data_IF_448962518766
#
_entry.id   IF_448962518766
#
_cell.length_a   1.000
_cell.length_b   1.000
_cell.length_c   1.000
_cell.angle_alpha   90.00
_cell.angle_beta   90.00
_cell.angle_gamma   90.00
#
_symmetry.space_group_name_H-M   'P 1'
#
loop_
_entity.id
_entity.type
_entity.pdbx_description
1 polymer ?
#
# COMPACT_ATOMS: atom_id res chain seq x y z
N UNK A 1 29.16 -7.09 21.12
CA UNK A 1 28.98 -8.39 20.58
C UNK A 1 27.69 -9.37 20.83
N UNK A 2 27.36 -10.09 20.25
CA UNK A 2 26.61 -10.66 19.84
C UNK A 2 26.14 -11.93 20.77
N UNK A 3 24.97 -12.18 21.70
CA UNK A 3 25.20 -13.59 22.11
C UNK A 3 24.76 -14.85 21.23
N UNK A 4 25.10 -15.85 21.63
CA UNK A 4 24.92 -17.36 20.67
C UNK A 4 23.47 -17.09 20.41
N UNK A 5 22.42 -17.00 21.16
CA UNK A 5 21.20 -16.98 20.75
C UNK A 5 20.61 -15.64 19.86
N UNK A 6 21.40 -14.85 20.03
CA UNK A 6 21.37 -13.56 19.19
C UNK A 6 21.76 -14.33 17.99
N UNK A 7 22.80 -15.17 17.64
CA UNK A 7 23.29 -15.19 15.91
C UNK A 7 22.19 -15.85 15.81
N UNK A 8 21.74 -16.94 16.51
CA UNK A 8 20.82 -18.52 16.41
C UNK A 8 19.23 -17.41 15.54
N UNK A 9 19.02 -16.27 16.54
CA UNK A 9 18.33 -15.65 15.97
C UNK A 9 18.25 -14.63 14.74
N UNK A 10 19.45 -13.96 14.59
CA UNK A 10 19.85 -13.60 13.22
C UNK A 10 19.80 -14.54 12.29
N UNK A 11 19.84 -16.11 12.09
CA UNK A 11 19.87 -16.67 10.96
C UNK A 11 18.60 -17.21 10.94
N UNK A 12 17.65 -17.24 11.70
CA UNK A 12 15.79 -17.32 11.64
C UNK A 12 15.68 -16.19 10.69
N UNK A 13 15.59 -15.42 10.99
CA UNK A 13 15.08 -14.21 10.82
C UNK A 13 15.84 -13.87 8.54
N UNK A 14 17.37 -14.52 8.81
CA UNK A 14 17.75 -14.55 7.53
C UNK A 14 17.32 -15.36 6.56
N UNK A 15 16.51 -16.36 7.22
CA UNK A 15 15.68 -17.43 6.18
C UNK A 15 14.40 -17.24 6.30
N UNK A 16 14.02 -16.16 6.26
CA UNK A 16 12.93 -15.76 6.26
C UNK A 16 11.51 -15.95 7.26
N UNK A 17 12.22 -16.57 8.43
CA UNK A 17 10.97 -17.28 9.36
C UNK A 17 11.07 -15.79 10.59
N UNK A 18 10.13 -15.95 11.65
CA UNK A 18 10.01 -15.37 13.10
C UNK A 18 10.76 -15.90 13.90
N UNK A 19 11.38 -15.01 14.43
CA UNK A 19 12.28 -15.29 15.44
C UNK A 19 11.37 -14.91 16.81
N UNK A 20 11.09 -15.44 17.71
CA UNK A 20 10.55 -15.63 18.92
C UNK A 20 11.47 -15.08 19.84
N UNK A 21 11.75 -14.00 20.45
CA UNK A 21 12.45 -13.79 21.51
C UNK A 21 12.11 -12.98 22.10
N UNK A 22 12.11 -13.07 23.65
CA UNK A 22 11.59 -12.20 24.83
C UNK A 22 11.96 -11.19 24.79
N UNK A 23 11.34 -10.03 25.42
CA UNK A 23 12.01 -9.03 25.64
C UNK A 23 12.98 -8.66 26.65
N UNK A 24 13.91 -7.92 26.05
CA UNK A 24 15.21 -8.07 26.58
C UNK A 24 15.92 -8.95 25.80
N UNK A 25 15.73 -9.85 24.93
CA UNK A 25 16.88 -10.51 24.72
C UNK A 25 17.90 -9.93 23.76
N UNK A 26 17.35 -8.50 23.26
CA UNK A 26 17.58 -7.51 21.95
C UNK A 26 17.32 -7.41 20.94
N UNK A 27 16.18 -8.14 20.11
CA UNK A 27 15.77 -8.28 19.31
C UNK A 27 16.41 -6.85 18.05
N UNK A 28 16.50 -5.21 18.35
CA UNK A 28 17.21 -4.57 17.97
C UNK A 28 18.17 -4.63 17.80
N UNK A 29 19.27 -5.63 18.13
CA UNK A 29 21.01 -5.80 18.17
C UNK A 29 20.73 -6.90 16.63
N UNK A 30 19.66 -7.57 16.96
CA UNK A 30 19.46 -9.20 16.36
C UNK A 30 19.50 -8.66 14.76
N UNK A 31 18.66 -7.63 14.97
CA UNK A 31 18.03 -7.78 13.33
C UNK A 31 19.58 -6.99 12.54
N UNK A 32 20.40 -6.45 13.26
CA UNK A 32 21.74 -5.98 12.42
C UNK A 32 22.60 -6.98 11.68
N UNK A 33 21.97 -8.23 12.02
CA UNK A 33 22.73 -9.50 11.36
C UNK A 33 22.18 -9.68 9.85
N UNK A 34 20.96 -10.15 9.93
CA UNK A 34 20.37 -10.32 8.08
C UNK A 34 20.34 -8.72 7.77
N UNK A 35 19.88 -7.46 8.28
CA UNK A 35 20.15 -6.18 7.78
C UNK A 35 21.44 -6.20 6.78
N UNK A 36 22.46 -5.82 7.53
CA UNK A 36 23.64 -6.64 7.75
C UNK A 36 24.29 -7.11 5.67
N UNK A 37 24.01 -8.39 6.34
CA UNK A 37 24.39 -9.41 5.11
C UNK A 37 23.16 -9.13 4.04
N UNK A 38 21.85 -8.61 3.93
CA UNK A 38 20.93 -8.01 2.69
C UNK A 38 21.72 -7.06 2.15
N UNK A 39 22.01 -5.78 3.14
CA UNK A 39 22.48 -4.27 2.39
C UNK A 39 23.57 -4.80 1.53
N UNK A 40 24.83 -5.64 1.96
CA UNK A 40 25.87 -6.20 1.05
C UNK A 40 25.35 -6.20 -0.41
N UNK A 41 24.17 -6.52 -0.80
CA UNK A 41 23.47 -6.93 -1.95
C UNK A 41 23.51 -5.46 -2.65
N UNK A 42 23.19 -3.99 -2.09
CA UNK A 42 22.97 -3.04 -2.46
C UNK A 42 21.62 -2.75 -3.28
N UNK A 43 20.69 -4.37 -3.06
CA UNK A 43 19.30 -4.38 -3.56
C UNK A 43 18.02 -3.53 -2.28
N UNK A 44 18.67 -3.47 -1.22
CA UNK A 44 18.05 -2.79 -0.02
C UNK A 44 17.80 -3.56 0.94
N UNK A 45 17.19 -3.31 2.13
CA UNK A 45 16.68 -3.83 3.35
C UNK A 45 16.19 -3.11 4.10
N UNK A 46 14.61 -3.27 4.22
CA UNK A 46 13.77 -2.64 5.22
C UNK A 46 13.58 -2.90 6.58
N UNK A 47 14.07 -2.25 7.84
CA UNK A 47 13.44 -2.27 9.10
C UNK A 47 12.52 -1.85 9.29
N UNK A 48 10.75 -2.60 9.50
CA UNK A 48 9.70 -1.87 9.79
C UNK A 48 9.58 -2.09 11.60
N UNK A 49 9.05 -0.39 11.53
CA UNK A 49 9.03 -0.52 13.45
C UNK A 49 7.81 -0.16 13.50
N UNK A 50 6.93 -0.08 14.62
CA UNK A 50 5.42 0.21 14.60
C UNK A 50 5.19 2.12 15.08
N UNK A 51 6.54 2.68 14.98
CA UNK A 51 6.33 3.86 15.03
C UNK A 51 7.64 5.09 15.03
N UNK A 52 7.25 5.98 14.34
CA UNK A 52 8.28 6.99 13.57
C UNK A 52 9.40 7.18 14.65
N UNK A 53 9.43 6.84 15.88
CA UNK A 53 10.34 7.74 17.46
C UNK A 53 10.86 6.26 17.23
N UNK A 54 10.66 5.02 17.72
CA UNK A 54 11.64 4.18 17.21
C UNK A 54 12.35 3.40 15.94
N UNK A 55 11.71 3.87 14.80
CA UNK A 55 12.68 4.01 13.34
C UNK A 55 14.02 4.68 13.86
N UNK A 56 13.62 6.31 13.92
CA UNK A 56 14.45 7.10 14.00
C UNK A 56 15.59 6.38 15.18
N UNK A 57 15.08 6.22 16.18
CA UNK A 57 16.13 6.14 18.05
C UNK A 57 17.09 4.51 16.99
N UNK A 58 16.17 3.63 16.62
CA UNK A 58 17.27 2.50 16.29
C UNK A 58 17.59 2.80 14.68
N UNK A 59 17.26 3.32 14.29
CA UNK A 59 18.27 3.34 12.61
C UNK A 59 19.52 4.91 13.37
N UNK A 60 19.43 5.90 13.94
CA UNK A 60 20.40 6.37 14.53
C UNK A 60 21.79 5.33 15.37
N UNK A 61 20.80 4.62 16.14
CA UNK A 61 21.74 3.96 17.12
C UNK A 61 22.17 2.63 16.58
N UNK A 62 21.74 1.92 15.72
CA UNK A 62 22.42 0.32 14.82
C UNK A 62 22.98 1.29 13.76
N UNK A 63 22.49 2.47 12.87
CA UNK A 63 23.45 3.27 11.97
C UNK A 63 24.67 3.48 12.41
N UNK A 64 24.95 3.80 13.47
CA UNK A 64 26.56 3.75 13.98
C UNK A 64 27.80 2.33 13.30
N UNK A 65 27.29 1.17 13.94
CA UNK A 65 27.28 -0.23 13.21
C UNK A 65 27.70 -0.13 11.89
N UNK A 66 26.41 0.22 10.98
CA UNK A 66 26.13 0.38 9.79
C UNK A 66 27.15 0.91 9.01
N UNK A 67 27.19 1.96 9.47
CA UNK A 67 28.09 2.71 8.39
C UNK A 67 30.15 2.98 9.12
N UNK A 68 29.93 2.17 10.34
CA UNK A 68 31.55 1.64 10.29
C UNK A 68 31.41 0.66 9.61
N UNK A 69 30.90 -0.36 8.83
CA UNK A 69 30.79 -1.24 7.99
C UNK A 69 30.76 -1.07 7.02
N UNK A 70 30.77 0.28 6.49
CA UNK A 70 30.70 1.01 5.07
C UNK A 70 29.56 0.55 4.35
N UNK A 71 28.23 0.42 5.19
CA UNK A 71 26.62 0.38 4.82
C UNK A 71 26.42 1.98 4.64
N UNK A 72 25.24 2.88 4.04
CA UNK A 72 24.71 3.82 4.46
C UNK A 72 22.83 3.36 5.26
N UNK A 73 22.76 4.29 5.60
CA UNK A 73 21.27 4.41 6.56
C UNK A 73 20.02 5.09 6.14
N UNK A 74 18.82 4.85 5.53
CA UNK A 74 18.13 5.96 5.18
C UNK A 74 16.97 5.60 6.42
N UNK A 75 16.52 7.18 6.68
CA UNK A 75 15.19 6.76 8.21
C UNK A 75 13.98 6.96 6.78
N UNK A 76 12.53 6.21 6.83
CA UNK A 76 11.71 7.23 6.16
C UNK A 76 10.29 7.10 7.32
N UNK A 77 10.27 8.69 7.67
CA UNK A 77 9.10 8.93 8.81
C UNK A 77 8.69 9.84 8.22
N UNK A 78 7.69 10.73 8.72
CA UNK A 78 6.48 11.80 8.98
C UNK A 78 6.92 12.63 7.82
N UNK A 79 6.58 13.65 7.41
CA UNK A 79 6.78 15.13 7.03
C UNK A 79 8.21 14.82 5.77
N UNK A 80 8.65 13.93 5.67
CA UNK A 80 9.75 13.95 4.10
C UNK A 80 9.11 14.15 3.07
N UNK A 81 9.90 15.04 2.32
CA UNK A 81 9.60 15.30 1.04
C UNK A 81 9.63 14.19 -0.28
N UNK A 82 9.46 13.90 -1.31
CA UNK A 82 10.03 12.86 -2.22
C UNK A 82 11.04 12.79 -2.51
N UNK A 83 12.36 14.06 -2.51
CA UNK A 83 13.23 13.84 -2.69
C UNK A 83 14.32 13.20 -1.29
N UNK A 84 13.83 13.56 -0.17
CA UNK A 84 14.21 12.97 1.01
C UNK A 84 14.00 11.58 0.77
N UNK A 85 12.97 11.28 0.87
CA UNK A 85 12.34 9.66 0.61
C UNK A 85 13.04 8.61 -0.75
N UNK A 86 13.24 9.74 -1.56
CA UNK A 86 14.27 8.94 -2.71
C UNK A 86 15.79 8.80 -2.16
N UNK A 87 16.15 9.44 -1.40
CA UNK A 87 17.79 9.70 -0.66
C UNK A 87 17.20 8.57 0.04
N UNK A 88 16.69 8.85 1.13
CA UNK A 88 16.20 7.28 2.41
C UNK A 88 15.96 5.69 1.65
N UNK A 89 15.43 5.75 0.61
CA UNK A 89 15.23 4.61 -0.02
C UNK A 89 16.65 4.01 -1.25
N UNK A 90 17.38 4.90 -1.45
CA UNK A 90 18.54 4.86 -1.77
C UNK A 90 19.62 4.07 -1.10
N UNK A 91 19.58 4.38 0.30
CA UNK A 91 20.26 4.09 1.19
C UNK A 91 20.40 2.28 0.97
N UNK A 92 21.43 1.98 1.68
CA UNK A 92 21.48 0.16 1.48
C UNK A 92 20.59 -0.72 2.71
N UNK A 93 20.44 -0.20 3.87
CA UNK A 93 19.54 -0.14 5.07
C UNK A 93 18.70 1.14 5.08
N UNK A 94 17.49 0.51 5.11
CA UNK A 94 15.92 1.73 5.48
C UNK A 94 15.07 1.27 6.62
N UNK A 95 14.81 2.05 7.60
CA UNK A 95 14.22 2.25 8.81
C UNK A 95 13.37 2.77 8.23
N UNK A 96 11.31 2.62 8.74
CA UNK A 96 10.33 3.11 8.73
C UNK A 96 9.77 2.58 9.31
N UNK A 97 8.25 2.94 9.43
CA UNK A 97 6.98 2.69 9.34
C UNK A 97 6.20 1.51 8.71
N UNK A 98 4.95 1.20 8.98
CA UNK A 98 5.09 -0.09 7.96
C UNK A 98 3.85 0.48 7.08
N UNK A 99 3.37 1.79 8.49
CA UNK A 99 2.43 3.10 7.21
C UNK A 99 3.25 3.65 6.46
N UNK A 100 4.00 4.34 6.58
CA UNK A 100 5.26 5.00 5.55
C UNK A 100 5.73 4.36 4.37
N UNK A 101 6.02 3.04 4.59
CA UNK A 101 6.20 1.89 3.43
C UNK A 101 5.17 1.58 2.98
N UNK A 102 4.00 1.62 3.37
CA UNK A 102 2.35 1.04 2.49
C UNK A 102 2.41 2.37 1.74
N UNK A 103 1.84 3.64 2.34
CA UNK A 103 1.58 4.83 2.03
C UNK A 103 2.30 5.33 0.44
N UNK A 104 4.14 5.52 1.04
CA UNK A 104 4.78 5.78 -0.58
C UNK A 104 4.72 4.33 -1.79
N UNK A 105 4.49 3.23 -1.31
CA UNK A 105 3.77 2.38 -2.33
C UNK A 105 2.29 2.62 -3.26
N UNK A 106 1.81 3.31 -2.18
CA UNK A 106 0.70 3.20 -2.86
C UNK A 106 0.73 5.00 -3.99
N UNK A 107 1.49 5.37 -3.05
CA UNK A 107 1.83 7.09 -4.25
C UNK A 107 2.21 7.05 -5.16
N UNK A 108 3.63 6.11 -5.21
CA UNK A 108 4.61 5.22 -6.61
C UNK A 108 3.29 4.76 -7.47
N UNK A 109 2.16 4.15 -7.04
CA UNK A 109 1.85 3.54 -7.94
C UNK A 109 0.33 4.60 -8.60
N UNK A 110 0.68 5.57 -7.94
CA UNK A 110 -0.03 7.04 -8.71
C UNK A 110 1.07 8.34 -9.53
N UNK A 111 1.79 8.09 -9.64
CA UNK A 111 3.12 8.55 -10.40
C UNK A 111 2.96 8.39 -11.95
N UNK A 112 3.03 9.24 -12.64
CA UNK A 112 2.80 9.30 -14.08
C UNK A 112 4.20 8.42 -14.82
N UNK A 113 5.27 9.14 -13.87
CA UNK A 113 7.11 8.96 -14.52
C UNK A 113 7.78 8.51 -13.46
N UNK A 114 8.21 7.14 -13.83
CA UNK A 114 9.32 6.60 -13.56
C UNK A 114 10.28 6.93 -12.30
N UNK A 115 11.02 7.81 -12.84
CA UNK A 115 11.96 9.17 -11.89
C UNK A 115 11.03 9.70 -10.94
N UNK A 116 9.90 9.68 -11.40
CA UNK A 116 9.61 9.87 -9.30
C UNK A 116 9.41 9.48 -8.39
N UNK A 117 9.39 7.82 -8.61
CA UNK A 117 9.16 6.57 -7.57
C UNK A 117 10.38 7.29 -6.49
N UNK A 118 9.57 6.83 -5.58
CA UNK A 118 10.52 7.11 -3.99
C UNK A 118 11.31 5.81 -3.81
N UNK A 119 10.48 4.60 -4.00
CA UNK A 119 10.78 3.60 -3.96
C UNK A 119 11.78 2.34 -4.49
N UNK A 120 12.35 1.58 -4.32
CA UNK A 120 12.94 0.96 -5.15
C UNK A 120 12.09 -0.56 -5.02
N UNK A 121 12.90 -1.78 -6.24
CA UNK A 121 12.17 -2.87 -6.28
C UNK A 121 12.06 -3.69 -4.89
N UNK A 122 11.28 -4.08 -4.40
CA UNK A 122 10.82 -4.97 -2.92
C UNK A 122 11.90 -5.81 -2.77
N UNK A 123 13.19 -5.86 -1.36
CA UNK A 123 14.10 -7.23 -1.88
C UNK A 123 13.71 -8.21 -0.37
N UNK A 124 14.26 -6.93 0.99
CA UNK A 124 13.95 -7.88 2.03
C UNK A 124 13.84 -6.65 3.02
N UNK A 125 12.72 -7.39 3.86
CA UNK A 125 12.20 -6.73 4.96
C UNK A 125 12.28 -7.51 6.10
N UNK A 126 12.73 -7.27 6.98
CA UNK A 126 12.47 -7.42 8.85
C UNK A 126 11.65 -6.64 9.58
N UNK A 127 10.50 -7.09 10.18
CA UNK A 127 9.09 -6.67 10.86
C UNK A 127 9.44 -6.56 12.28
N UNK A 128 10.03 -5.33 13.13
CA UNK A 128 10.01 -5.47 14.44
C UNK A 128 8.04 -5.77 15.35
N UNK A 129 8.14 -6.12 16.26
CA UNK A 129 6.94 -6.29 16.80
C UNK A 129 5.70 -6.93 15.71
N UNK A 130 6.10 -8.24 14.87
CA UNK A 130 5.35 -8.70 13.67
C UNK A 130 4.18 -8.94 13.93
N UNK A 131 4.08 -9.40 15.28
CA UNK A 131 2.25 -9.71 15.73
C UNK A 131 1.55 -8.51 15.64
N UNK A 132 2.15 -7.18 16.50
CA UNK A 132 1.23 -5.95 15.88
C UNK A 132 1.14 -5.30 14.65
N UNK A 133 1.67 -5.38 13.83
CA UNK A 133 2.21 -5.16 12.33
C UNK A 133 1.22 -6.02 11.25
N UNK A 134 1.68 -7.55 11.82
CA UNK A 134 1.18 -8.11 10.41
C UNK A 134 -0.17 -8.74 10.47
N UNK A 135 -1.01 -9.21 12.19
CA UNK A 135 -1.99 -9.62 12.47
C UNK A 135 -3.33 -8.50 13.19
N UNK A 136 -2.54 -7.64 14.12
CA UNK A 136 -3.51 -6.42 14.76
C UNK A 136 -3.27 -5.16 13.66
N UNK A 137 -2.61 -4.83 12.97
CA UNK A 137 -2.80 -3.75 12.02
C UNK A 137 -3.43 -3.70 10.87
N UNK A 138 -3.10 -5.39 9.95
CA UNK A 138 -3.39 -5.68 9.15
C UNK A 138 -5.20 -5.56 8.77
N UNK A 139 -5.67 -5.62 9.93
CA UNK A 139 -7.01 -5.48 9.93
C UNK A 139 -7.79 -4.16 8.95
N UNK A 140 -6.86 -2.70 9.13
CA UNK A 140 -7.00 -1.56 8.81
C UNK A 140 -6.17 -1.44 7.67
N UNK A 141 -6.82 -1.39 6.14
CA UNK A 141 -6.68 -1.15 5.02
C UNK A 141 -5.70 -0.18 4.75
N UNK A 142 -4.57 0.53 3.95
CA UNK A 142 -4.43 1.70 3.90
C UNK A 142 -4.86 2.32 3.11
N UNK A 143 -5.68 3.67 2.58
CA UNK A 143 -6.38 3.71 1.69
C UNK A 143 -5.98 5.49 1.33
N UNK A 144 -5.53 5.78 0.22
CA UNK A 144 -5.53 7.12 -0.12
C UNK A 144 -7.05 7.72 -0.67
N UNK A 145 -7.30 9.00 0.05
CA UNK A 145 -8.38 9.57 -0.92
C UNK A 145 -8.22 10.74 -1.24
N UNK A 146 -8.83 10.86 -2.65
CA UNK A 146 -9.03 11.62 -3.45
C UNK A 146 -10.70 12.69 -3.48
N UNK A 147 -10.36 13.69 -3.73
CA UNK A 147 -11.92 14.15 -4.18
C UNK A 147 -12.50 13.21 -5.68
N UNK A 148 -13.83 13.21 -5.09
CA UNK A 148 -14.81 12.28 -6.37
C UNK A 148 -14.47 13.55 -8.05
N UNK A 149 -14.06 13.44 -8.81
CA UNK A 149 -14.65 14.04 -10.05
C UNK A 149 -15.88 13.63 -10.50
N UNK A 150 -16.48 12.36 -9.97
CA UNK A 150 -17.53 12.25 -10.71
C UNK A 150 -18.85 13.30 -10.13
N UNK A 151 -19.65 13.47 -11.70
CA UNK A 151 -20.64 14.06 -11.52
C UNK A 151 -21.99 13.69 -11.32
N UNK A 152 -22.24 14.42 -9.70
CA UNK A 152 -22.87 14.25 -9.10
C UNK A 152 -24.42 14.54 -9.94
N UNK A 153 -24.62 15.54 -11.08
CA UNK A 153 -25.48 15.83 -12.08
C UNK A 153 -26.22 14.56 -12.64
N UNK A 154 -25.03 13.28 -12.67
CA UNK A 154 -25.82 11.99 -13.17
C UNK A 154 -26.41 10.84 -12.76
N UNK A 155 -26.19 11.21 -11.38
CA UNK A 155 -27.70 10.44 -10.48
C UNK A 155 -28.71 11.18 -11.06
N UNK A 156 -28.66 12.31 -10.38
CA UNK A 156 -30.21 13.03 -10.41
C UNK A 156 -30.56 13.07 -11.94
N UNK A 157 -30.04 12.97 -12.94
CA UNK A 157 -30.20 12.79 -14.43
C UNK A 157 -31.16 11.03 -14.56
N UNK A 158 -30.23 10.25 -13.90
CA UNK A 158 -30.83 8.78 -13.96
C UNK A 158 -32.40 8.68 -13.26
N UNK A 159 -32.01 9.18 -11.62
CA UNK A 159 -33.26 9.22 -11.03
C UNK A 159 -34.50 9.85 -11.68
N UNK A 160 -34.10 10.65 -12.95
CA UNK A 160 -35.47 11.46 -13.40
C UNK A 160 -35.95 10.51 -14.38
N UNK A 161 -35.43 9.65 -15.26
CA UNK A 161 -36.07 9.06 -16.36
C UNK A 161 -36.63 6.97 -15.59
N UNK A 162 -35.85 6.76 -14.16
CA UNK A 162 -36.29 5.44 -13.84
C UNK A 162 -37.90 5.74 -13.67
N UNK A 163 -38.57 6.43 -13.14
CA UNK A 163 -40.10 6.18 -13.40
C UNK A 163 -40.97 6.26 -14.18
N UNK A 164 -40.31 6.18 -15.32
CA UNK A 164 -41.08 6.21 -16.66
C UNK A 164 -40.29 4.66 -17.11
N UNK A 165 -40.07 3.89 -16.82
CA UNK A 165 -39.53 2.69 -16.96
C UNK A 165 -40.79 1.66 -16.12
N UNK A 166 -40.65 0.97 -16.93
CA UNK A 166 -42.28 -0.23 -16.53
C UNK A 166 -41.20 -2.20 -16.47
N UNK A 167 -41.49 -2.52 -15.50
CA UNK A 167 -41.41 -3.70 -14.78
C UNK A 167 -41.97 -4.91 -16.43
N UNK A 168 -40.70 -5.54 -16.41
CA UNK A 168 -41.69 -6.43 -17.83
C UNK A 168 -41.75 -6.21 -19.07
N UNK A 169 -41.66 -4.72 -19.18
CA UNK A 169 -41.91 -4.24 -20.28
C UNK A 169 -40.17 -3.56 -20.68
N UNK A 170 -39.34 -2.96 -20.44
CA UNK A 170 -38.40 -1.76 -19.82
C UNK A 170 -37.78 -2.32 -19.28
N UNK A 171 -37.64 -3.26 -18.08
CA UNK A 171 -36.79 -4.41 -17.12
C UNK A 171 -37.12 -5.24 -17.04
N UNK A 172 -36.26 -6.26 -16.76
CA UNK A 172 -36.36 -7.58 -16.01
C UNK A 172 -35.89 -7.89 -14.40
N UNK A 173 -36.49 -8.31 -13.62
CA UNK A 173 -35.89 -8.46 -12.34
C UNK A 173 -35.64 -9.58 -11.60
N UNK A 174 -34.62 -10.18 -11.74
CA UNK A 174 -34.30 -11.55 -11.20
C UNK A 174 -34.42 -11.25 -9.58
N UNK A 175 -35.30 -12.07 -8.85
CA UNK A 175 -35.54 -11.71 -7.55
C UNK A 175 -34.70 -12.43 -6.51
N UNK A 176 -34.35 -14.05 -6.69
CA UNK A 176 -33.29 -14.31 -6.19
C UNK A 176 -31.66 -14.03 -5.68
N UNK A 177 -31.56 -13.13 -7.37
CA UNK A 177 -30.09 -12.75 -7.33
C UNK A 177 -29.92 -11.05 -6.95
N UNK A 178 -31.47 -10.28 -6.76
CA UNK A 178 -31.54 -8.90 -7.01
C UNK A 178 -30.94 -8.68 -7.97
N UNK A 179 -31.13 -9.31 -9.42
CA UNK A 179 -30.01 -8.11 -10.27
C UNK A 179 -31.15 -7.56 -11.29
N UNK A 180 -31.21 -6.47 -11.22
CA UNK A 180 -32.00 -5.81 -12.71
C UNK A 180 -31.39 -5.36 -14.15
N UNK A 181 -32.09 -6.07 -14.72
CA UNK A 181 -31.24 -5.79 -16.53
C UNK A 181 -32.66 -5.28 -16.92
N UNK A 182 -32.13 -3.84 -18.03
CA UNK A 182 -32.67 -3.50 -19.28
C UNK A 182 -32.98 -4.83 -20.49
N UNK A 183 -34.70 -4.99 -20.68
CA UNK A 183 -34.72 -5.12 -21.96
C UNK A 183 -34.53 -4.07 -23.21
N UNK A 184 -34.48 -4.67 -24.70
CA UNK A 184 -33.86 -3.99 -25.43
C UNK A 184 -35.22 -2.32 -25.83
N UNK A 185 -36.68 -2.95 -25.66
CA UNK A 185 -37.16 -1.86 -24.84
C UNK A 185 -36.68 -0.66 -24.55
N UNK A 186 -36.37 -0.88 -22.89
CA UNK A 186 -35.60 -0.20 -22.17
C UNK A 186 -34.65 0.02 -22.38
N UNK A 187 -33.93 -0.06 -22.96
CA UNK A 187 -32.69 0.57 -23.72
C UNK A 187 -33.00 1.51 -24.52
N UNK A 188 -33.73 1.09 -25.64
CA UNK A 188 -34.36 2.29 -26.79
C UNK A 188 -35.19 3.32 -25.52
N UNK A 189 -36.29 3.08 -24.97
CA UNK A 189 -36.65 3.82 -23.86
C UNK A 189 -35.64 5.24 -23.47
N UNK A 190 -34.49 4.35 -22.75
CA UNK A 190 -33.34 5.20 -21.62
C UNK A 190 -32.70 6.43 -22.94
N UNK A 191 -32.16 5.65 -23.92
CA UNK A 191 -31.80 6.62 -24.79
C UNK A 191 -32.76 7.51 -25.51
N UNK A 192 -33.74 7.22 -26.03
CA UNK A 192 -34.87 8.75 -26.18
C UNK A 192 -35.24 9.40 -24.86
N UNK A 193 -35.12 9.40 -23.77
CA UNK A 193 -35.45 10.15 -22.34
C UNK A 193 -33.76 10.58 -22.27
N UNK A 194 -32.51 10.20 -22.89
CA UNK A 194 -30.81 10.77 -22.23
C UNK A 194 -30.66 11.89 -23.60
N UNK A 195 -31.53 11.58 -24.57
CA UNK A 195 -31.31 11.69 -25.63
C UNK A 195 -29.76 11.50 -26.59
N UNK A 196 -29.55 10.35 -26.07
CA UNK A 196 -28.71 9.59 -27.14
C UNK A 196 -28.63 8.14 -27.66
N UNK A 197 -27.77 8.11 -28.73
CA UNK A 197 -27.88 7.38 -30.12
C UNK A 197 -27.97 6.07 -29.62
N UNK A 198 -27.21 5.50 -28.26
CA UNK A 198 -26.72 4.27 -27.92
C UNK A 198 -26.22 4.51 -26.79
N UNK A 199 -26.61 3.45 -25.39
CA UNK A 199 -25.97 3.83 -24.44
C UNK A 199 -24.28 2.84 -24.16
N UNK A 200 -24.44 1.91 -25.13
CA UNK A 200 -23.22 1.36 -25.14
C UNK A 200 -22.40 1.77 -25.94
N UNK A 201 -22.08 3.03 -26.34
CA UNK A 201 -20.93 3.83 -27.24
C UNK A 201 -20.11 4.31 -26.51
N UNK A 202 -18.56 3.91 -26.72
CA UNK A 202 -17.72 4.23 -26.13
C UNK A 202 -17.66 5.80 -25.57
N UNK A 203 -18.42 6.70 -26.25
CA UNK A 203 -18.66 7.84 -25.62
C UNK A 203 -19.74 7.83 -24.47
N UNK A 204 -20.91 7.20 -24.23
CA UNK A 204 -21.82 7.21 -23.46
C UNK A 204 -21.41 5.78 -22.08
N UNK A 205 -20.15 5.30 -21.88
CA UNK A 205 -19.83 4.51 -20.91
C UNK A 205 -19.94 5.64 -19.39
N UNK A 206 -19.89 6.71 -19.76
CA UNK A 206 -20.07 7.18 -18.47
C UNK A 206 -21.22 7.74 -18.22
N UNK A 207 -22.38 6.94 -18.48
CA UNK A 207 -23.51 7.45 -18.59
C UNK A 207 -24.38 5.87 -18.21
N UNK A 208 -23.48 4.92 -18.06
CA UNK A 208 -24.12 3.28 -17.92
C UNK A 208 -23.11 2.90 -16.57
#
# INVERSE_FOLDING_TARGET
RHYDVQLIGGLVLNRGAIAEMKTGEGKTLVATLPLYLHGLTKKGAHCVTVNDYLATRDAEWMGKLYNFLGLSVGIIVHGLTDKERQEAYGADITYGTNNEFGFDYLRDNMKYDIEDYVQRPPNFAIVDECDSILVDEARTPLIISGPAEDSVEKYYEINKIIPHLKKDVHFTMEEKTKTVSLTEEGNSKVEELLGVSNLYDAANISLV
#
